data_IF_411298951209
#
_entry.id   IF_411298951209
#
_cell.length_a   1.000
_cell.length_b   1.000
_cell.length_c   1.000
_cell.angle_alpha   90.00
_cell.angle_beta   90.00
_cell.angle_gamma   90.00
#
_symmetry.space_group_name_H-M   'P 1'
#
loop_
_entity.id
_entity.type
_entity.pdbx_description
1 polymer ?
#
# COMPACT_ATOMS: atom_id res chain seq x y z
N UNK A 1 -21.16 -38.25 -17.47
CA UNK A 1 -20.31 -38.67 -17.15
C UNK A 1 -20.02 -36.87 -17.11
N UNK A 2 -20.43 -35.85 -18.80
CA UNK A 2 -19.63 -34.42 -18.94
C UNK A 2 -20.48 -34.09 -17.81
N UNK A 3 -21.80 -33.71 -18.10
CA UNK A 3 -22.52 -33.09 -17.20
C UNK A 3 -22.42 -32.97 -15.40
N UNK A 4 -21.90 -34.31 -14.92
CA UNK A 4 -21.73 -34.20 -13.46
C UNK A 4 -20.28 -33.86 -13.42
N UNK A 5 -19.04 -33.78 -14.42
CA UNK A 5 -17.94 -33.18 -14.67
C UNK A 5 -18.43 -31.84 -14.34
N UNK A 6 -19.22 -31.11 -14.99
CA UNK A 6 -19.57 -29.65 -15.18
C UNK A 6 -20.46 -28.95 -14.07
N UNK A 7 -21.29 -29.90 -13.57
CA UNK A 7 -21.86 -29.29 -12.43
C UNK A 7 -20.73 -29.28 -10.94
N UNK A 8 -20.12 -30.83 -10.88
CA UNK A 8 -19.17 -30.55 -9.74
C UNK A 8 -18.03 -29.62 -9.53
N UNK A 9 -17.49 -29.30 -11.20
CA UNK A 9 -16.47 -27.67 -11.56
C UNK A 9 -16.95 -26.24 -10.97
N UNK A 10 -18.68 -26.41 -10.88
CA UNK A 10 -19.55 -25.17 -10.78
C UNK A 10 -19.18 -25.22 -8.97
N UNK A 11 -19.86 -26.39 -8.37
CA UNK A 11 -19.72 -26.87 -6.94
C UNK A 11 -18.51 -25.98 -5.98
N UNK A 12 -17.59 -26.32 -6.83
CA UNK A 12 -15.95 -25.35 -5.71
C UNK A 12 -15.68 -24.21 -6.32
N UNK A 13 -16.57 -23.41 -6.76
CA UNK A 13 -15.71 -22.05 -7.45
C UNK A 13 -15.79 -21.28 -6.07
N UNK A 14 -14.81 -21.07 -5.44
CA UNK A 14 -15.18 -20.29 -4.22
C UNK A 14 -14.67 -18.54 -4.64
N UNK A 15 -15.61 -18.64 -5.03
CA UNK A 15 -15.57 -16.87 -5.19
C UNK A 15 -15.08 -15.78 -4.56
N UNK A 16 -15.05 -15.86 -3.46
CA UNK A 16 -14.25 -15.17 -2.71
C UNK A 16 -12.55 -14.92 -2.77
N UNK A 17 -12.41 -16.17 -2.93
CA UNK A 17 -10.92 -16.31 -3.14
C UNK A 17 -10.58 -16.05 -5.00
N UNK A 18 -11.58 -16.17 -5.54
CA UNK A 18 -11.49 -15.67 -7.10
C UNK A 18 -11.46 -14.15 -7.07
N UNK A 19 -12.15 -12.98 -6.32
CA UNK A 19 -11.86 -12.22 -5.87
C UNK A 19 -10.80 -11.43 -5.15
N UNK A 20 -10.68 -12.41 -4.74
CA UNK A 20 -8.80 -11.96 -3.55
C UNK A 20 -7.76 -12.05 -4.76
N UNK A 21 -8.02 -13.16 -5.80
CA UNK A 21 -6.70 -13.66 -6.82
C UNK A 21 -7.22 -12.40 -8.06
N UNK A 22 -7.84 -12.01 -8.05
CA UNK A 22 -8.30 -11.10 -9.22
C UNK A 22 -7.56 -9.97 -8.56
N UNK A 23 -7.89 -8.93 -7.29
CA UNK A 23 -6.88 -8.08 -7.06
C UNK A 23 -5.04 -8.75 -7.07
N UNK A 24 -4.76 -10.14 -6.56
CA UNK A 24 -3.33 -10.17 -6.68
C UNK A 24 -2.60 -9.88 -7.57
N UNK A 25 -3.32 -10.26 -9.00
CA UNK A 25 -3.27 -10.73 -10.20
C UNK A 25 -3.09 -9.45 -10.87
N UNK A 26 -3.69 -8.17 -10.88
CA UNK A 26 -3.85 -6.96 -11.18
C UNK A 26 -2.48 -6.22 -10.56
N UNK A 27 -1.95 -6.64 -9.34
CA UNK A 27 -0.82 -5.87 -8.53
C UNK A 27 0.57 -6.45 -9.38
N UNK A 28 0.26 -7.75 -9.78
CA UNK A 28 1.20 -8.59 -10.77
C UNK A 28 1.83 -8.25 -11.70
N UNK A 29 0.35 -7.92 -12.32
CA UNK A 29 0.26 -6.75 -13.73
C UNK A 29 0.93 -5.30 -13.66
N UNK A 30 0.93 -4.86 -12.46
CA UNK A 30 1.30 -3.53 -12.24
C UNK A 30 0.08 -2.38 -12.62
N UNK A 31 -1.25 -2.86 -12.45
CA UNK A 31 -2.58 -2.29 -13.40
C UNK A 31 -3.27 -1.70 -12.33
N UNK A 32 -2.01 -0.70 -11.62
CA UNK A 32 -2.72 0.24 -10.40
C UNK A 32 -3.94 0.84 -10.33
N UNK A 33 -4.40 1.33 -11.61
CA UNK A 33 -5.39 2.62 -12.03
C UNK A 33 -6.93 1.48 -12.15
N UNK A 34 -6.44 -0.15 -12.66
CA UNK A 34 -8.12 -0.94 -13.09
C UNK A 34 -8.07 -1.29 -11.44
N UNK A 35 -7.18 -1.65 -10.68
CA UNK A 35 -6.96 -2.24 -8.66
C UNK A 35 -8.04 -0.61 -8.34
N UNK A 36 -7.94 0.10 -8.65
CA UNK A 36 -8.30 1.33 -7.75
C UNK A 36 -10.24 1.04 -8.22
N UNK A 37 -10.44 1.25 -9.85
CA UNK A 37 -11.51 1.64 -10.27
C UNK A 37 -12.38 0.55 -10.05
N UNK A 38 -11.70 -1.15 -10.01
CA UNK A 38 -12.41 -1.93 -9.52
C UNK A 38 -13.07 -2.01 -8.13
N UNK A 39 -11.88 -1.35 -6.83
CA UNK A 39 -12.18 -1.40 -5.88
C UNK A 39 -13.36 0.05 -5.05
N UNK A 40 -13.60 1.10 -6.26
CA UNK A 40 -14.38 1.72 -6.27
C UNK A 40 -16.12 1.20 -6.59
N UNK A 41 -16.02 0.21 -7.59
CA UNK A 41 -17.15 0.24 -7.94
C UNK A 41 -17.91 -0.95 -7.48
N UNK A 42 -17.01 -2.13 -6.70
CA UNK A 42 -17.40 -3.59 -6.63
C UNK A 42 -16.93 -3.75 -4.70
N UNK A 43 -16.41 -3.05 -4.34
CA UNK A 43 -15.73 -2.69 -2.85
C UNK A 43 -14.78 -3.36 -2.56
N UNK A 44 -14.30 -3.61 -1.46
CA UNK A 44 -12.90 -4.38 -1.20
C UNK A 44 -13.44 -5.41 -0.05
N UNK A 45 -13.17 -6.86 -0.43
CA UNK A 45 -13.20 -7.82 0.21
C UNK A 45 -12.64 -7.52 1.41
N UNK A 46 -13.45 -8.71 2.61
CA UNK A 46 -13.11 -8.42 3.72
C UNK A 46 -11.71 -9.06 4.19
N UNK A 47 -10.77 -8.54 3.68
CA UNK A 47 -9.39 -9.90 3.39
C UNK A 47 -8.29 -8.56 2.98
N UNK A 48 -7.16 -9.16 4.04
CA UNK A 48 -5.70 -7.98 4.05
C UNK A 48 -5.78 -8.17 2.54
N UNK A 49 -4.96 -8.95 1.67
CA UNK A 49 -4.56 -9.16 0.58
C UNK A 49 -5.29 -8.25 -0.42
N UNK A 50 -6.39 -8.14 -0.13
CA UNK A 50 -7.48 -7.46 -1.29
C UNK A 50 -7.06 -5.99 -0.77
N UNK A 51 -7.19 -5.67 0.50
CA UNK A 51 -6.99 -4.11 0.91
C UNK A 51 -5.36 -4.03 0.57
N UNK A 52 -4.66 -4.47 1.09
CA UNK A 52 -2.95 -4.57 1.05
C UNK A 52 -2.95 -3.97 -1.06
N UNK A 53 -3.49 -4.75 -1.73
CA UNK A 53 -3.66 -4.45 -2.80
C UNK A 53 -4.20 -2.78 -3.44
N UNK A 54 -5.05 -2.69 -2.93
CA UNK A 54 -5.86 -1.55 -3.39
C UNK A 54 -4.72 -0.28 -2.31
N UNK A 55 -4.64 -0.39 -1.13
CA UNK A 55 -3.36 0.37 -0.76
C UNK A 55 -2.56 0.95 -1.21
N UNK A 56 -1.84 -0.69 -1.74
CA UNK A 56 -0.92 -0.49 -2.42
C UNK A 56 -0.38 0.84 -3.60
N UNK A 57 -1.94 0.56 -4.32
CA UNK A 57 -2.36 0.66 -5.96
C UNK A 57 -2.61 2.57 -5.06
N UNK A 58 -3.50 2.48 -4.81
CA UNK A 58 -3.84 4.05 -4.60
C UNK A 58 -2.59 4.80 -3.92
N UNK A 59 -1.02 4.36 -3.29
CA UNK A 59 -0.19 5.05 -3.03
C UNK A 59 1.18 5.22 -3.99
N UNK A 60 0.77 3.97 -5.05
CA UNK A 60 1.59 3.88 -6.40
C UNK A 60 0.73 5.48 -7.48
N UNK A 61 -0.03 5.41 -7.42
CA UNK A 61 -1.20 6.72 -7.78
C UNK A 61 -0.82 8.38 -6.64
N UNK A 62 -0.82 8.06 -5.59
CA UNK A 62 -0.45 9.40 -5.00
C UNK A 62 -1.88 9.54 -4.43
N UNK A 63 -2.31 8.96 -4.51
CA UNK A 63 -3.51 9.07 -3.82
C UNK A 63 -4.45 8.34 -2.90
N UNK A 64 -4.15 7.74 -1.91
CA UNK A 64 -4.02 7.18 -1.04
C UNK A 64 -5.32 8.34 0.11
N UNK A 65 -4.21 8.84 0.23
CA UNK A 65 -5.40 9.89 1.42
C UNK A 65 -6.02 11.03 0.90
N UNK A 66 -6.44 10.63 -0.71
CA UNK A 66 -7.76 11.04 -1.01
C UNK A 66 -9.01 10.43 -0.99
N UNK A 67 -8.72 9.11 -1.20
CA UNK A 67 -9.28 7.19 -2.09
C UNK A 67 -9.87 7.19 -0.70
N UNK A 68 -8.85 7.09 0.73
CA UNK A 68 -9.31 5.74 1.50
C UNK A 68 -10.36 5.65 1.93
N UNK A 69 -11.49 6.23 2.59
CA UNK A 69 -12.42 6.11 3.37
C UNK A 69 -13.54 6.31 1.98
N UNK A 70 -13.56 6.96 0.63
CA UNK A 70 -14.46 6.92 -0.28
C UNK A 70 -14.95 5.05 -0.25
N UNK A 71 -13.59 4.29 -0.76
CA UNK A 71 -13.32 2.96 -1.20
C UNK A 71 -14.32 1.87 0.16
N UNK A 72 -15.24 1.35 -0.24
CA UNK A 72 -16.53 0.94 0.36
C UNK A 72 -15.03 -0.80 1.14
N UNK A 73 -15.24 -0.78 2.08
CA UNK A 73 -14.55 -2.45 2.76
C UNK A 73 -12.65 -1.93 2.80
N UNK A 74 -12.53 -0.75 2.52
CA UNK A 74 -10.83 -0.97 2.35
C UNK A 74 -10.68 -1.08 3.95
N UNK A 75 -9.33 -1.58 4.27
CA UNK A 75 -8.83 -1.61 5.50
C UNK A 75 -7.60 -1.00 5.23
N UNK A 76 -6.91 -0.16 6.48
CA UNK A 76 -5.73 0.18 6.47
C UNK A 76 -4.69 -0.96 6.63
N UNK A 77 -4.59 -2.05 5.66
CA UNK A 77 -3.34 -2.52 6.02
C UNK A 77 -2.02 -2.30 4.53
N UNK A 78 -1.34 -1.69 5.36
CA UNK A 78 -0.08 -1.18 4.32
C UNK A 78 1.26 -2.29 4.03
N UNK A 79 1.00 -3.40 5.32
CA UNK A 79 2.06 -4.36 4.69
C UNK A 79 0.92 -5.41 5.72
N UNK A 80 1.46 -6.60 4.72
CA UNK A 80 1.19 -7.82 5.39
C UNK A 80 2.83 -8.44 6.60
N UNK A 81 2.16 -8.62 7.82
CA UNK A 81 2.97 -9.02 8.91
C UNK A 81 3.47 -10.80 7.96
N UNK A 82 4.85 -11.04 8.99
CA UNK A 82 4.76 -12.12 8.86
C UNK A 82 4.07 -13.41 9.38
N UNK A 83 3.38 -14.19 9.21
CA UNK A 83 3.17 -15.05 9.83
C UNK A 83 3.41 -16.62 9.71
N UNK A 84 4.10 -17.09 10.55
CA UNK A 84 4.89 -18.71 10.52
C UNK A 84 3.59 -19.28 10.55
N UNK A 85 2.90 -19.74 9.70
CA UNK A 85 1.75 -20.37 9.17
C UNK A 85 1.01 -19.92 8.32
N UNK A 86 0.94 -21.14 7.65
CA UNK A 86 0.50 -20.84 6.09
C UNK A 86 1.82 -20.62 4.86
N UNK A 87 1.32 -20.13 3.41
CA UNK A 87 2.06 -19.50 2.68
C UNK A 87 1.98 -17.96 2.75
N UNK A 88 3.10 -17.40 2.81
CA UNK A 88 3.36 -15.97 2.68
C UNK A 88 2.60 -15.40 1.44
N UNK A 89 1.50 -14.69 1.26
CA UNK A 89 0.87 -14.35 0.26
C UNK A 89 1.75 -13.80 -0.77
N UNK A 90 1.74 -14.15 -2.15
CA UNK A 90 2.36 -13.46 -3.16
C UNK A 90 2.75 -12.19 -3.48
N UNK A 91 2.00 -11.03 -2.99
CA UNK A 91 2.14 -9.72 -2.96
C UNK A 91 2.63 -8.98 -1.55
N UNK A 92 2.69 -10.32 -0.69
CA UNK A 92 3.22 -9.19 0.75
C UNK A 92 4.92 -8.83 0.75
N UNK A 93 5.70 -9.20 -0.49
CA UNK A 93 6.59 -8.79 -1.09
C UNK A 93 6.28 -7.24 -1.30
N UNK A 94 5.54 -6.70 -2.41
CA UNK A 94 5.23 -5.59 -2.87
C UNK A 94 5.66 -4.31 -2.08
N UNK A 95 4.76 -4.02 -0.98
CA UNK A 95 4.70 -3.02 -0.51
C UNK A 95 6.31 -2.51 0.07
N UNK A 96 6.57 -3.55 0.73
CA UNK A 96 8.32 -3.52 1.23
C UNK A 96 9.75 -2.86 -0.21
N UNK A 97 8.46 -3.51 -1.24
CA UNK A 97 10.04 -3.00 -2.67
C UNK A 97 9.53 -1.75 -2.81
N UNK A 98 8.00 -1.79 -3.32
CA UNK A 98 8.19 -0.09 -3.94
C UNK A 98 8.21 0.72 -2.60
N UNK A 99 8.14 0.69 -1.10
CA UNK A 99 8.63 1.55 -0.20
C UNK A 99 10.21 2.03 -0.29
N UNK A 100 10.71 0.68 -0.84
CA UNK A 100 12.51 0.95 -0.55
C UNK A 100 12.73 0.03 0.33
N UNK A 101 12.50 -0.40 0.57
CA UNK A 101 12.45 -1.87 2.45
C UNK A 101 13.34 -2.97 1.14
N UNK A 102 14.24 -2.98 0.87
CA UNK A 102 14.47 -4.14 -0.40
C UNK A 102 14.86 -5.38 0.51
N UNK A 103 15.49 -5.24 1.63
CA UNK A 103 15.68 -6.44 2.43
C UNK A 103 14.52 -7.17 2.86
N UNK A 104 13.81 -6.28 3.39
CA UNK A 104 12.18 -6.78 3.74
C UNK A 104 11.36 -7.43 2.56
N UNK A 105 11.06 -6.87 1.44
CA UNK A 105 10.89 -7.28 0.54
C UNK A 105 11.39 -9.22 -0.38
N UNK A 106 12.87 -9.33 0.12
CA UNK A 106 13.65 -9.95 -0.01
C UNK A 106 12.90 -10.65 0.92
N UNK A 107 12.95 -10.68 2.12
CA UNK A 107 12.42 -11.74 3.31
C UNK A 107 11.16 -12.28 2.66
N UNK A 108 10.23 -11.17 1.88
CA UNK A 108 9.19 -12.00 2.11
C UNK A 108 8.74 -12.74 0.78
N UNK A 109 9.49 -12.38 -0.14
CA UNK A 109 9.88 -13.00 -1.56
C UNK A 109 10.47 -14.31 -0.89
N UNK A 110 11.09 -14.76 -0.24
CA UNK A 110 12.14 -16.08 0.46
C UNK A 110 11.25 -16.39 0.67
N UNK A 111 10.12 -15.71 1.76
CA UNK A 111 9.20 -16.61 2.82
C UNK A 111 8.38 -17.52 1.57
N UNK A 112 7.93 -16.61 0.96
CA UNK A 112 6.78 -17.57 -0.43
C UNK A 112 7.49 -18.44 -1.12
N UNK A 113 9.36 -18.52 -1.30
CA UNK A 113 9.45 -19.72 -1.70
C UNK A 113 10.17 -20.80 -0.99
N UNK A 114 10.04 -20.66 0.11
CA UNK A 114 10.01 -21.67 1.23
C UNK A 114 8.76 -22.26 2.05
N UNK A 115 8.11 -21.45 1.80
CA UNK A 115 6.42 -22.15 1.86
C UNK A 115 5.66 -22.73 0.78
N UNK A 116 6.09 -22.80 0.20
CA UNK A 116 5.57 -23.66 -1.09
C UNK A 116 5.72 -24.97 -1.01
N UNK A 117 4.78 -26.02 -0.66
CA UNK A 117 4.60 -27.13 -0.37
C UNK A 117 5.10 -28.27 -1.67
N UNK A 118 5.29 -27.61 -2.87
CA UNK A 118 5.38 -28.71 -3.76
C UNK A 118 6.35 -28.59 -4.38
N UNK A 119 7.38 -28.00 -3.72
CA UNK A 119 8.73 -27.13 -4.27
C UNK A 119 8.78 -26.53 -5.32
N UNK A 120 7.57 -26.53 -6.49
CA UNK A 120 7.79 -25.46 -7.49
C UNK A 120 8.15 -24.13 -6.79
N UNK A 121 9.10 -23.27 -7.79
CA UNK A 121 9.59 -21.69 -7.41
C UNK A 121 8.28 -20.79 -7.96
N UNK A 122 7.60 -20.21 -7.35
CA UNK A 122 6.89 -19.45 -7.54
C UNK A 122 7.40 -18.16 -8.15
N UNK A 123 7.56 -18.53 -9.61
CA UNK A 123 8.27 -17.66 -10.41
C UNK A 123 8.44 -16.08 -10.23
N UNK A 124 7.05 -15.23 -9.88
CA UNK A 124 6.75 -13.91 -9.02
C UNK A 124 7.85 -13.54 -8.14
N UNK A 125 7.98 -14.79 -7.00
CA UNK A 125 8.78 -14.51 -5.70
C UNK A 125 10.29 -15.17 -6.09
N UNK A 126 10.70 -15.96 -6.72
CA UNK A 126 11.96 -16.14 -8.13
C UNK A 126 12.60 -14.50 -8.26
N UNK A 127 11.62 -14.29 -9.07
CA UNK A 127 11.87 -12.19 -10.12
C UNK A 127 12.36 -11.77 -8.84
N UNK A 128 11.18 -11.48 -8.09
CA UNK A 128 11.48 -10.34 -7.24
C UNK A 128 12.93 -10.55 -5.96
N UNK A 129 13.19 -11.92 -5.94
CA UNK A 129 14.11 -12.09 -4.63
C UNK A 129 15.71 -11.40 -5.94
N UNK A 130 15.60 -11.98 -7.32
CA UNK A 130 16.55 -11.64 -8.30
C UNK A 130 16.91 -9.89 -8.37
N UNK A 131 15.47 -9.16 -8.65
CA UNK A 131 15.26 -7.88 -8.48
C UNK A 131 16.33 -7.21 -7.21
N UNK A 132 16.02 -8.01 -5.99
CA UNK A 132 16.33 -7.19 -4.81
C UNK A 132 17.68 -7.65 -4.13
N UNK A 133 18.76 -8.56 -5.11
CA UNK A 133 20.24 -8.82 -5.32
C UNK A 133 21.02 -8.21 -6.01
N UNK A 134 19.81 -7.50 -7.86
CA UNK A 134 20.56 -6.64 -8.28
C UNK A 134 20.23 -5.49 -7.86
N UNK A 135 19.47 -4.80 -7.16
CA UNK A 135 19.49 -3.47 -6.05
C UNK A 135 20.57 -3.71 -5.54
N UNK A 136 20.79 -4.76 -4.90
CA UNK A 136 22.31 -4.57 -3.60
C UNK A 136 23.63 -4.95 -4.45
N UNK A 137 23.45 -4.57 -5.86
CA UNK A 137 24.56 -5.26 -6.56
C UNK A 137 25.13 -6.04 -6.14
N UNK A 138 24.46 -7.33 -5.79
CA UNK A 138 25.21 -8.62 -5.09
C UNK A 138 25.11 -9.34 -6.36
N UNK A 139 26.24 -9.61 -7.31
CA UNK A 139 26.14 -10.20 -8.71
C UNK A 139 26.31 -11.39 -8.67
N UNK A 140 26.84 -12.21 -7.13
CA UNK A 140 26.34 -14.01 -6.74
C UNK A 140 25.59 -14.50 -7.12
N UNK A 141 24.38 -13.97 -5.85
CA UNK A 141 22.82 -14.04 -5.61
C UNK A 141 22.47 -14.00 -6.86
N UNK A 142 22.90 -12.39 -7.72
CA UNK A 142 21.87 -11.79 -8.80
C UNK A 142 21.88 -13.15 -9.85
N UNK A 143 23.21 -13.70 -10.19
CA UNK A 143 23.27 -15.02 -10.99
C UNK A 143 22.14 -16.19 -10.78
N UNK A 144 22.47 -16.47 -9.53
CA UNK A 144 21.64 -17.77 -9.05
C UNK A 144 20.39 -17.66 -9.71
N UNK A 145 19.56 -16.39 -8.57
CA UNK A 145 17.87 -16.51 -9.10
C UNK A 145 17.77 -16.36 -10.78
N UNK A 146 18.51 -15.28 -11.73
CA UNK A 146 18.34 -15.20 -13.27
C UNK A 146 18.70 -16.46 -13.58
N UNK A 147 19.60 -17.08 -13.20
CA UNK A 147 19.32 -18.67 -13.75
C UNK A 147 18.62 -19.57 -14.06
N UNK A 148 17.82 -19.35 -13.01
CA UNK A 148 16.34 -20.08 -12.73
C UNK A 148 15.43 -19.86 -13.64
N UNK A 149 15.48 -18.34 -13.61
CA UNK A 149 14.64 -17.39 -14.49
C UNK A 149 14.74 -17.60 -16.04
N UNK A 150 16.16 -17.82 -16.55
CA UNK A 150 16.63 -18.14 -18.20
C UNK A 150 16.21 -19.53 -18.51
N UNK A 151 15.49 -20.60 -17.81
CA UNK A 151 14.65 -21.21 -18.05
C UNK A 151 13.76 -21.27 -18.21
N UNK A 152 13.16 -20.13 -18.23
CA UNK A 152 11.52 -19.94 -18.04
C UNK A 152 11.03 -19.55 -19.31
N UNK A 153 9.62 -19.66 -19.82
CA UNK A 153 9.15 -19.26 -21.60
C UNK A 153 8.97 -17.97 -21.35
N UNK A 154 8.37 -16.77 -20.21
CA UNK A 154 8.11 -15.45 -20.24
C UNK A 154 8.90 -14.78 -19.46
N UNK A 155 9.91 -15.45 -19.05
CA UNK A 155 11.37 -14.33 -17.84
C UNK A 155 12.72 -14.39 -19.10
N UNK A 156 12.63 -15.61 -19.41
CA UNK A 156 14.20 -15.99 -19.64
C UNK A 156 14.44 -14.68 -20.66
N UNK A 157 13.71 -13.99 -21.37
CA UNK A 157 14.12 -12.88 -22.24
C UNK A 157 14.83 -11.91 -21.12
N UNK A 158 13.66 -11.16 -20.08
CA UNK A 158 14.50 -10.41 -19.00
C UNK A 158 15.34 -11.11 -18.06
N UNK A 159 15.94 -12.03 -17.75
CA UNK A 159 16.76 -12.84 -17.09
C UNK A 159 18.05 -12.57 -18.23
N UNK A 160 18.09 -13.14 -18.69
CA UNK A 160 19.41 -13.20 -20.07
C UNK A 160 19.73 -11.76 -20.32
N UNK A 161 18.99 -11.11 -20.16
CA UNK A 161 19.46 -9.76 -20.38
C UNK A 161 20.57 -8.57 -19.30
N UNK A 162 19.68 -9.47 -18.26
CA UNK A 162 20.81 -8.79 -16.56
C UNK A 162 21.96 -10.09 -17.09
N UNK A 163 21.85 -11.28 -17.10
CA UNK A 163 23.09 -12.16 -16.92
C UNK A 163 24.02 -11.47 -18.08
N UNK A 164 23.81 -10.80 -19.27
CA UNK A 164 24.57 -10.59 -20.41
C UNK A 164 25.70 -8.96 -19.66
N UNK A 165 24.63 -8.58 -19.34
CA UNK A 165 25.28 -6.83 -18.48
C UNK A 165 26.39 -7.46 -17.38
N UNK A 166 25.70 -8.12 -16.57
CA UNK A 166 26.91 -9.04 -15.33
C UNK A 166 28.25 -9.53 -15.78
N UNK A 167 27.67 -10.14 -17.09
CA UNK A 167 29.01 -10.79 -17.58
C UNK A 167 30.03 -9.91 -18.52
N UNK A 168 29.11 -9.17 -19.13
CA UNK A 168 30.31 -7.55 -19.87
C UNK A 168 30.83 -6.89 -18.65
N UNK A 169 30.61 -6.72 -17.49
CA UNK A 169 30.81 -5.95 -16.42
C UNK A 169 30.02 -4.47 -16.39
N UNK A 170 28.95 -4.66 -17.29
CA UNK A 170 28.20 -3.06 -17.47
C UNK A 170 26.66 -3.12 -16.24
N UNK A 171 26.47 -3.86 -15.38
CA UNK A 171 25.95 -3.93 -14.09
C UNK A 171 25.71 -2.58 -13.45
N UNK A 172 24.99 -1.80 -13.95
CA UNK A 172 25.06 -0.34 -13.54
C UNK A 172 23.80 0.05 -13.75
N UNK A 173 23.77 1.14 -13.04
CA UNK A 173 22.20 1.75 -12.90
C UNK A 173 21.66 2.16 -14.17
N UNK A 174 22.52 2.28 -15.25
CA UNK A 174 21.93 2.30 -16.80
C UNK A 174 21.13 1.44 -17.09
N UNK A 175 21.50 -0.22 -16.79
CA UNK A 175 20.82 -1.25 -17.32
C UNK A 175 19.90 -1.43 -16.77
N UNK A 176 19.76 -1.17 -15.49
CA UNK A 176 18.29 -1.09 -14.72
C UNK A 176 16.95 -0.92 -15.40
N UNK A 177 15.88 -1.28 -15.39
CA UNK A 177 14.65 -0.93 -15.56
C UNK A 177 14.26 0.28 -15.07
N UNK A 178 13.40 1.24 -15.85
CA UNK A 178 13.27 2.20 -15.13
C UNK A 178 12.39 2.00 -13.43
N UNK A 179 11.66 1.10 -13.15
CA UNK A 179 11.10 0.44 -11.94
C UNK A 179 12.32 0.51 -11.01
N UNK A 180 12.99 -0.13 -11.15
CA UNK A 180 14.28 -0.46 -10.38
C UNK A 180 14.90 0.71 -9.96
N UNK A 181 15.29 1.55 -11.23
CA UNK A 181 16.06 2.76 -11.20
C UNK A 181 15.04 3.28 -9.93
N UNK A 182 14.21 3.79 -9.75
CA UNK A 182 13.02 4.48 -8.97
C UNK A 182 13.09 3.49 -7.35
N UNK A 183 13.32 2.45 -7.46
CA UNK A 183 13.68 1.59 -6.15
C UNK A 183 14.62 1.95 -5.77
N UNK A 184 15.51 1.92 -6.47
CA UNK A 184 17.31 2.21 -5.93
C UNK A 184 17.03 3.93 -5.23
N UNK A 185 16.46 4.57 -5.74
CA UNK A 185 16.24 6.38 -5.00
C UNK A 185 15.65 6.26 -4.05
N UNK A 186 14.80 4.90 -3.64
CA UNK A 186 14.06 5.11 -1.96
C UNK A 186 14.47 4.21 -0.87
N UNK A 187 15.96 3.90 -1.35
CA UNK A 187 16.72 2.97 -0.55
C UNK A 187 16.73 3.65 0.49
N UNK A 188 17.00 3.10 2.42
CA UNK A 188 17.20 3.76 3.45
C UNK A 188 18.86 4.21 3.13
N UNK A 189 19.45 5.18 3.87
CA UNK A 189 20.37 5.87 3.67
C UNK A 189 21.29 5.26 4.79
N UNK A 190 21.05 4.67 6.09
CA UNK A 190 21.00 4.24 7.57
C UNK A 190 20.36 2.90 7.68
N UNK A 191 21.93 2.53 8.49
CA UNK A 191 20.55 1.03 8.76
C UNK A 191 20.02 1.08 10.19
N UNK A 192 18.49 0.33 10.41
CA UNK A 192 17.73 0.71 11.39
C UNK A 192 17.33 -0.68 11.81
N UNK A 193 16.78 -0.79 12.94
CA UNK A 193 16.48 -2.17 12.99
C UNK A 193 14.75 -2.04 13.03
N UNK A 194 13.93 -2.98 12.20
CA UNK A 194 12.44 -3.00 12.24
C UNK A 194 12.07 -3.69 13.26
N UNK A 195 11.01 -2.84 13.78
CA UNK A 195 9.94 -3.93 14.17
C UNK A 195 8.36 -3.17 13.85
N UNK A 196 8.18 -4.59 13.58
CA UNK A 196 6.55 -5.16 12.90
C UNK A 196 5.67 -3.67 13.58
N UNK A 197 5.50 -4.04 14.91
CA UNK A 197 4.46 -3.27 15.40
C UNK A 197 4.85 -1.55 15.95
N UNK A 198 6.01 -1.05 15.24
CA UNK A 198 6.66 0.43 15.04
C UNK A 198 6.73 0.83 13.93
N UNK A 199 6.21 -0.34 12.67
CA UNK A 199 6.33 0.17 11.18
C UNK A 199 6.58 1.51 11.16
N UNK A 200 5.63 2.57 11.24
CA UNK A 200 5.69 3.79 10.91
C UNK A 200 7.03 4.59 11.43
N UNK A 201 8.03 3.91 12.13
CA UNK A 201 9.41 4.65 12.13
C UNK A 201 10.25 3.94 11.50
N UNK A 202 9.80 2.87 10.36
CA UNK A 202 10.61 2.66 9.23
C UNK A 202 10.02 3.62 8.15
N UNK A 203 9.05 4.19 7.83
CA UNK A 203 8.66 4.99 7.07
C UNK A 203 9.48 6.31 7.53
N UNK A 204 10.23 6.77 8.92
CA UNK A 204 10.19 7.74 9.18
C UNK A 204 11.34 7.93 8.47
N UNK A 205 12.46 6.64 8.35
CA UNK A 205 14.20 6.56 8.11
C UNK A 205 13.71 6.77 6.69
N UNK A 206 13.06 5.97 6.09
CA UNK A 206 12.54 6.26 4.16
C UNK A 206 12.55 7.81 4.18
N UNK A 207 11.47 8.24 4.48
CA UNK A 207 11.88 9.84 4.48
C UNK A 207 12.62 10.57 4.60
N UNK A 208 13.15 10.45 6.05
CA UNK A 208 14.77 10.93 5.51
C UNK A 208 15.82 10.40 4.68
N UNK A 209 16.16 9.76 4.27
CA UNK A 209 16.70 8.94 3.56
C UNK A 209 16.46 9.75 2.24
N UNK A 210 15.24 9.51 1.52
CA UNK A 210 14.52 10.16 0.07
C UNK A 210 13.02 11.35 0.59
N UNK A 211 12.94 12.54 1.17
CA UNK A 211 12.06 13.20 1.28
C UNK A 211 11.00 13.23 0.36
N UNK A 212 11.53 12.78 -0.95
CA UNK A 212 10.50 12.69 -1.90
C UNK A 212 9.68 11.51 -2.22
N UNK A 213 10.26 10.62 -1.54
CA UNK A 213 9.22 9.11 -0.93
C UNK A 213 7.63 9.43 -0.80
N UNK A 214 6.67 10.23 -1.66
CA UNK A 214 5.76 10.33 -1.44
C UNK A 214 4.50 9.32 -0.86
N UNK A 215 4.62 8.02 -1.15
CA UNK A 215 4.49 6.80 -0.99
C UNK A 215 4.49 6.07 0.49
N UNK A 216 5.58 6.38 1.03
CA UNK A 216 6.25 6.56 2.96
C UNK A 216 5.79 7.94 3.57
N UNK A 217 5.19 8.77 2.87
CA UNK A 217 4.89 10.02 3.35
C UNK A 217 3.03 9.62 3.27
N UNK A 218 2.52 9.14 2.42
CA UNK A 218 0.98 8.66 2.86
C UNK A 218 0.70 7.45 3.58
N UNK A 219 1.55 6.93 4.05
CA UNK A 219 1.52 6.20 4.91
C UNK A 219 1.83 6.29 5.83
N UNK A 220 2.64 6.81 6.61
CA UNK A 220 2.78 7.52 7.72
C UNK A 220 2.07 9.07 8.17
N UNK A 221 1.49 9.66 7.31
CA UNK A 221 0.00 10.49 7.44
C UNK A 221 -1.11 9.56 7.88
N UNK A 222 -1.73 8.69 6.96
CA UNK A 222 -2.64 7.89 7.20
C UNK A 222 -2.36 6.96 8.43
N UNK A 223 -1.10 6.58 8.78
CA UNK A 223 -0.20 5.95 10.59
C UNK A 223 -0.82 6.88 11.27
N UNK A 224 -1.04 8.04 11.53
CA UNK A 224 -0.77 9.30 12.26
C UNK A 224 -2.52 9.50 12.49
N UNK A 225 -3.09 9.97 11.18
CA UNK A 225 -4.59 9.98 11.26
C UNK A 225 -5.41 8.81 12.11
N UNK A 226 -5.40 7.61 11.57
CA UNK A 226 -5.70 6.51 11.75
C UNK A 226 -5.74 6.52 13.49
N UNK A 227 -4.23 6.60 14.03
CA UNK A 227 -4.06 6.62 15.61
C UNK A 227 -4.31 7.96 15.99
N UNK A 228 -5.24 8.96 15.71
CA UNK A 228 -5.59 10.19 15.78
C UNK A 228 -4.57 11.19 16.84
N UNK A 229 -3.37 10.77 16.00
CA UNK A 229 -2.19 11.65 16.52
C UNK A 229 -2.36 12.84 15.57
N UNK A 230 -2.72 13.74 16.75
CA UNK A 230 -3.20 15.20 15.28
C UNK A 230 -1.95 16.09 15.90
N UNK A 231 -0.74 15.66 16.88
CA UNK A 231 0.84 16.39 17.23
C UNK A 231 1.36 16.05 15.82
N UNK A 232 1.29 14.75 15.61
CA UNK A 232 2.58 14.23 14.56
C UNK A 232 2.13 14.27 13.08
N UNK A 233 0.86 14.44 13.33
CA UNK A 233 0.15 14.66 11.84
C UNK A 233 0.53 16.55 11.75
N UNK A 234 0.67 17.30 12.22
CA UNK A 234 0.72 18.77 12.43
C UNK A 234 1.92 19.27 12.21
N UNK A 235 2.92 17.96 12.63
CA UNK A 235 4.50 18.52 12.52
C UNK A 235 5.06 17.96 11.48
N UNK A 236 4.42 16.39 10.59
CA UNK A 236 5.09 16.11 9.22
C UNK A 236 4.32 16.78 8.06
N UNK A 237 2.94 17.96 8.34
CA UNK A 237 2.53 18.78 7.52
C UNK A 237 4.03 19.63 6.69
N UNK A 238 4.51 20.05 7.66
CA UNK A 238 5.84 21.35 7.27
C UNK A 238 6.73 20.52 6.20
N UNK A 239 6.34 19.44 5.79
CA UNK A 239 7.31 18.75 4.85
C UNK A 239 6.30 18.26 3.58
N UNK A 240 5.07 18.73 3.97
CA UNK A 240 3.83 18.55 2.62
C UNK A 240 3.99 19.26 1.10
N UNK A 241 4.41 20.39 1.09
CA UNK A 241 4.71 21.30 0.02
C UNK A 241 5.85 20.66 -0.80
N UNK A 242 6.56 19.91 -0.42
CA UNK A 242 7.81 18.94 -1.10
C UNK A 242 7.46 17.84 -2.30
N UNK A 243 5.79 17.35 -1.62
CA UNK A 243 5.33 16.34 -2.49
C UNK A 243 4.89 16.37 -4.18
N UNK A 244 4.71 18.12 -3.83
CA UNK A 244 3.86 18.57 -4.80
C UNK A 244 2.40 17.87 -5.29
N UNK A 245 1.65 18.12 -4.55
CA UNK A 245 0.31 17.73 -4.93
C UNK A 245 -0.73 18.30 -5.84
N UNK A 246 -0.84 17.71 -6.65
CA UNK A 246 -1.74 18.22 -7.83
C UNK A 246 -3.29 19.45 -6.81
N UNK A 247 -3.55 18.23 -5.98
CA UNK A 247 -4.68 18.72 -5.36
C UNK A 247 -4.66 18.40 -3.67
N UNK A 248 -4.99 18.98 -2.78
CA UNK A 248 -5.22 19.13 -1.67
C UNK A 248 -6.11 17.48 -0.97
N UNK A 249 -5.13 16.84 -0.59
CA UNK A 249 -5.88 15.45 -0.03
C UNK A 249 -7.17 15.64 0.59
N UNK A 250 -7.44 14.86 0.02
CA UNK A 250 -9.26 15.27 0.91
C UNK A 250 -9.31 15.02 2.63
N UNK A 251 -8.65 13.87 2.53
CA UNK A 251 -8.58 13.08 4.19
C UNK A 251 -7.99 14.38 5.27
N UNK A 252 -6.68 15.34 4.51
CA UNK A 252 -6.37 16.10 5.41
C UNK A 252 -6.94 17.42 5.29
N UNK A 253 -8.03 17.74 4.15
CA UNK A 253 -8.99 19.05 4.30
C UNK A 253 -9.80 18.35 5.98
N UNK A 254 -10.34 17.80 5.73
CA UNK A 254 -11.28 16.92 6.55
C UNK A 254 -10.17 16.96 7.89
N UNK A 255 -9.17 16.51 8.08
CA UNK A 255 -8.95 16.67 9.48
C UNK A 255 -8.27 18.22 10.32
N UNK A 256 -7.73 18.83 8.98
CA UNK A 256 -8.17 20.25 9.42
C UNK A 256 -8.56 21.07 9.82
N UNK A 257 -9.98 20.43 8.98
CA UNK A 257 -11.67 21.28 9.31
C UNK A 257 -11.87 20.43 10.86
N UNK A 258 -11.58 19.56 11.08
CA UNK A 258 -11.64 19.03 12.36
C UNK A 258 -10.68 19.79 13.60
N UNK A 259 -9.52 19.54 13.13
CA UNK A 259 -8.17 20.31 14.46
C UNK A 259 -8.91 21.52 14.40
N UNK A 260 -9.34 22.21 13.51
CA UNK A 260 -9.98 24.03 14.07
C UNK A 260 -11.19 23.66 15.03
N UNK A 261 -11.65 22.89 15.04
CA UNK A 261 -13.02 22.57 16.27
C UNK A 261 -12.11 22.82 17.54
N UNK A 262 -11.15 21.85 17.58
CA UNK A 262 -10.23 21.60 18.80
C UNK A 262 -10.06 22.75 19.97
N UNK A 263 -9.50 23.52 18.64
CA UNK A 263 -8.33 24.72 19.60
C UNK A 263 -8.49 25.95 18.46
N UNK A 264 -8.49 26.95 19.39
CA UNK A 264 -8.19 28.24 18.61
C UNK A 264 -6.75 28.93 18.34
N UNK A 265 -5.48 27.98 18.31
CA UNK A 265 -4.54 27.98 18.11
C UNK A 265 -4.35 27.31 16.38
N UNK A 266 -3.50 28.77 16.10
CA UNK A 266 -3.00 28.41 14.11
C UNK A 266 -1.83 27.86 14.30
N UNK A 267 -1.80 26.48 13.55
CA UNK A 267 -0.66 26.10 13.26
C UNK A 267 -0.13 26.16 11.65
N UNK A 268 1.08 26.55 11.68
CA UNK A 268 1.90 27.31 10.36
C UNK A 268 1.71 25.96 9.52
N UNK A 269 2.24 24.62 10.02
CA UNK A 269 2.35 23.85 9.34
C UNK A 269 1.11 23.68 8.33
N UNK A 270 -0.69 23.41 8.93
CA UNK A 270 -1.29 23.78 8.34
C UNK A 270 -1.94 24.51 7.39
N UNK A 271 -1.29 25.61 7.50
CA UNK A 271 -1.66 26.91 6.48
C UNK A 271 -1.71 25.95 4.93
N UNK A 272 -0.58 25.50 4.73
CA UNK A 272 -0.40 24.95 3.32
C UNK A 272 -1.24 23.65 2.96
N UNK A 273 -2.46 23.88 3.19
CA UNK A 273 -3.76 23.06 2.96
C UNK A 273 -4.75 24.09 3.00
N UNK A 274 -5.10 23.72 1.55
CA UNK A 274 -6.84 24.55 1.52
C UNK A 274 -7.92 23.62 1.81
N UNK A 275 -8.67 24.26 2.82
CA UNK A 275 -10.11 23.40 2.97
C UNK A 275 -11.23 23.95 1.61
N UNK A 276 -11.57 23.03 1.04
CA UNK A 276 -12.61 23.75 -0.24
C UNK A 276 -13.56 23.60 0.18
N UNK A 277 -14.53 24.34 -0.07
CA UNK A 277 -15.96 24.93 -0.24
C UNK A 277 -16.58 24.17 0.09
N UNK A 278 -16.49 22.80 -0.88
CA UNK A 278 -17.32 21.02 -0.94
C UNK A 278 -17.22 20.43 0.61
N UNK A 279 -15.71 20.74 1.04
CA UNK A 279 -15.44 20.00 2.30
C UNK A 279 -16.25 21.22 3.61
N UNK A 280 -15.91 22.45 3.66
CA UNK A 280 -16.21 23.29 4.29
C UNK A 280 -17.74 23.16 4.23
N UNK A 281 -18.60 22.80 3.05
CA UNK A 281 -20.05 22.41 3.23
C UNK A 281 -20.38 21.29 3.60
N UNK A 282 -20.16 20.09 3.33
CA UNK A 282 -20.34 18.69 4.04
C UNK A 282 -19.74 19.09 5.64
N UNK A 283 -18.83 19.56 6.34
CA UNK A 283 -18.03 19.69 7.27
C UNK A 283 -19.12 20.85 8.47
N UNK A 284 -20.44 21.02 8.11
CA UNK A 284 -21.32 21.79 8.26
C UNK A 284 -22.55 21.14 8.44
N UNK A 285 -23.13 20.34 7.89
CA UNK A 285 -23.90 19.30 7.89
C UNK A 285 -23.83 18.07 8.43
N UNK A 286 -22.15 17.66 8.79
CA UNK A 286 -22.20 16.52 9.62
C UNK A 286 -21.76 17.03 10.94
N UNK A 287 -21.60 18.19 11.34
CA UNK A 287 -21.59 18.79 12.41
C UNK A 287 -23.11 19.06 13.09
N UNK A 288 -23.55 19.62 12.21
CA UNK A 288 -25.61 19.71 12.36
C UNK A 288 -26.25 18.53 12.39
N UNK A 289 -25.95 17.58 11.71
CA UNK A 289 -26.54 16.31 12.06
C UNK A 289 -25.83 15.26 13.16
N UNK A 290 -24.61 15.34 13.27
CA UNK A 290 -24.27 15.09 14.71
C UNK A 290 -24.49 15.32 16.32
N UNK A 291 -24.99 16.67 16.16
CA UNK A 291 -25.30 17.08 17.17
C UNK A 291 -27.10 17.11 17.06
N UNK A 292 -27.62 16.93 16.31
CA UNK A 292 -28.97 16.58 15.98
C UNK A 292 -29.94 15.19 16.47
N UNK A 293 -28.04 14.75 17.20
CA UNK A 293 -29.10 13.13 17.59
C UNK A 293 -27.88 12.21 16.74
N UNK A 294 -27.23 12.31 15.51
CA UNK A 294 -26.70 11.63 15.02
C UNK A 294 -25.10 10.77 15.71
N UNK A 295 -24.80 12.18 17.13
CA UNK A 295 -24.09 11.17 17.52
C UNK A 295 -24.61 9.90 18.35
N UNK A 296 -25.86 9.62 18.62
CA UNK A 296 -26.29 8.04 19.08
C UNK A 296 -26.58 7.46 18.12
N UNK A 297 -26.86 7.83 16.82
CA UNK A 297 -27.21 7.28 15.80
C UNK A 297 -25.81 6.62 14.53
N UNK A 298 -25.08 5.83 14.93
CA UNK A 298 -24.13 5.47 13.62
C UNK A 298 -24.37 4.95 12.31
N UNK A 299 -25.42 4.49 12.70
CA UNK A 299 -25.94 3.69 11.27
C UNK A 299 -26.55 5.15 10.34
N UNK A 300 -26.77 5.92 10.89
CA UNK A 300 -27.69 7.10 9.74
C UNK A 300 -26.36 7.97 9.65
N UNK A 301 -25.22 8.04 10.45
CA UNK A 301 -24.01 8.94 10.02
C UNK A 301 -22.68 8.00 8.96
N UNK A 302 -23.00 6.63 9.31
CA UNK A 302 -22.53 6.06 8.49
C UNK A 302 -22.90 6.20 6.69
N UNK A 303 -24.51 6.31 6.91
CA UNK A 303 -25.33 6.11 5.28
C UNK A 303 -25.09 7.62 5.17
N UNK A 304 -24.71 8.77 5.87
CA UNK A 304 -24.70 9.99 4.71
C UNK A 304 -23.31 10.40 4.87
N UNK A 305 -22.15 9.91 6.46
CA UNK A 305 -20.72 10.61 5.77
C UNK A 305 -20.02 9.29 6.41
N UNK A 306 -20.72 8.23 5.86
CA UNK A 306 -19.29 7.08 5.71
C UNK A 306 -18.23 7.27 5.54
N UNK A 307 -17.66 7.82 4.68
CA UNK A 307 -16.69 8.06 3.35
C UNK A 307 -16.21 9.10 4.04
N UNK A 308 -16.36 9.32 5.00
CA UNK A 308 -15.42 10.95 5.77
C UNK A 308 -14.36 10.43 6.72
N UNK A 309 -13.41 11.19 6.82
CA UNK A 309 -12.90 11.09 8.20
C UNK A 309 -13.23 11.48 9.41
N UNK A 310 -13.90 12.08 9.33
CA UNK A 310 -15.37 12.82 10.77
C UNK A 310 -15.67 11.71 11.60
N UNK A 311 -16.63 10.77 10.56
CA UNK A 311 -17.21 9.38 10.67
C UNK A 311 -15.95 8.55 11.18
N UNK A 312 -15.26 8.23 10.86
CA UNK A 312 -13.61 7.69 11.44
C UNK A 312 -13.34 8.27 12.99
N UNK A 313 -13.13 9.49 13.07
CA UNK A 313 -12.97 9.81 14.34
C UNK A 313 -13.96 9.55 15.36
N UNK A 314 -15.43 9.76 15.43
CA UNK A 314 -16.30 9.59 15.99
C UNK A 314 -16.63 8.08 16.35
N UNK A 315 -16.65 7.15 15.28
CA UNK A 315 -17.07 6.26 15.04
C UNK A 315 -16.63 4.63 14.63
N UNK A 316 -15.06 5.14 14.37
CA UNK A 316 -14.05 4.13 13.71
C UNK A 316 -13.87 3.13 15.01
N UNK A 317 -13.61 2.97 16.24
CA UNK A 317 -13.63 2.13 17.24
C UNK A 317 -14.44 1.60 17.47
N UNK A 318 -15.95 2.05 17.32
CA UNK A 318 -17.26 0.79 17.16
C UNK A 318 -16.81 -0.26 16.11
N UNK A 319 -16.68 0.08 14.62
CA UNK A 319 -16.04 -0.84 13.48
C UNK A 319 -15.44 -2.37 14.02
N UNK A 320 -14.20 -2.20 14.85
CA UNK A 320 -12.96 -2.69 15.03
C UNK A 320 -13.14 -3.65 16.44
N UNK A 321 -14.70 -3.76 17.06
CA UNK A 321 -15.13 -4.55 17.86
C UNK A 321 -16.32 -5.43 17.39
N UNK A 322 -16.17 -5.76 16.18
CA UNK A 322 -17.58 -6.57 15.45
C UNK A 322 -17.36 -7.90 14.97
#
# INVERSE_FOLDING_TARGET
MIIVHVILFYSFNNKEEEEIRKFDNLVYQEKWDDIIELARKEGVPKNDEASLAVNLACAKKGCLTSEFFKIKGLQPVFVISYKRRGMAPFLASDPYFYLGLNNFARMMAMETLESTVDSKLPVRAVKRVAETFIIDENISNSKKYLNLLSHTLNYSSWANNYLRAISEGNLSHQILSPNLKEICTRLPKEDFFYNEGEFHVSLLYLLRANSENKMAYEYLMMYYLLEKNFDSFIKFMSIYPSFHYSESPLIFQEAKAYIQTLTSQKFLPLNAIEISVNVQERFREYTYEFINGGNKNPSRMKDLFGDTYWYYLHFGDYQNKR
#
